data_IF_628769538093
#
_entry.id   IF_628769538093
#
_cell.length_a   1.000
_cell.length_b   1.000
_cell.length_c   1.000
_cell.angle_alpha   90.00
_cell.angle_beta   90.00
_cell.angle_gamma   90.00
#
_symmetry.space_group_name_H-M   'P 1'
#
loop_
_entity.id
_entity.type
_entity.pdbx_description
1 polymer ?
#
# COMPACT_ATOMS: atom_id res chain seq x y z
N UNK A 1 6.26 16.62 9.09
CA UNK A 1 6.74 15.75 7.83
C UNK A 1 5.41 16.07 7.31
N UNK A 2 5.81 16.32 5.90
CA UNK A 2 4.37 16.59 4.51
C UNK A 2 3.79 15.51 4.20
N UNK A 3 2.55 14.95 4.09
CA UNK A 3 2.04 13.90 3.85
C UNK A 3 3.21 13.39 2.50
N UNK A 4 3.63 14.11 1.67
CA UNK A 4 4.65 13.99 0.61
C UNK A 4 5.78 13.21 0.83
N UNK A 5 6.16 13.76 1.85
CA UNK A 5 7.64 13.37 2.44
C UNK A 5 7.33 12.04 3.18
N UNK A 6 6.55 12.19 3.39
CA UNK A 6 6.01 10.46 4.43
C UNK A 6 5.65 9.49 3.89
N UNK A 7 4.88 9.86 2.17
CA UNK A 7 5.01 8.86 1.23
C UNK A 7 6.28 8.26 0.16
N UNK A 8 7.24 9.60 0.16
CA UNK A 8 8.46 9.04 -0.14
C UNK A 8 9.45 8.28 0.89
N UNK A 9 9.59 8.50 1.79
CA UNK A 9 9.91 7.99 2.82
C UNK A 9 9.47 6.56 2.97
N UNK A 10 8.32 6.16 3.05
CA UNK A 10 7.70 4.65 2.87
C UNK A 10 7.94 4.05 1.70
N UNK A 11 8.22 4.86 0.56
CA UNK A 11 9.06 3.84 -0.37
C UNK A 11 10.16 3.64 -0.22
N UNK A 12 10.86 4.56 0.37
CA UNK A 12 12.95 4.49 0.45
C UNK A 12 12.94 3.36 1.59
N UNK A 13 11.44 3.04 2.31
CA UNK A 13 11.90 2.06 3.40
C UNK A 13 11.40 0.96 3.01
N UNK A 14 10.98 0.39 2.37
CA UNK A 14 10.44 -0.54 1.20
C UNK A 14 11.65 -0.92 0.38
N UNK A 15 11.97 0.07 -0.60
CA UNK A 15 13.29 -0.29 -1.05
C UNK A 15 14.63 -0.60 -0.25
N UNK A 16 14.94 -0.17 0.62
CA UNK A 16 15.80 -0.37 1.67
C UNK A 16 15.75 -2.14 1.60
N UNK A 17 14.16 -2.07 2.27
CA UNK A 17 13.86 -3.67 3.03
C UNK A 17 13.90 -3.98 1.92
N UNK A 18 13.89 -4.28 0.66
CA UNK A 18 13.75 -5.19 -0.52
C UNK A 18 15.43 -4.98 -1.02
N UNK A 19 16.07 -4.30 -1.09
CA UNK A 19 17.63 -4.44 -0.90
C UNK A 19 18.51 -5.33 -0.13
N UNK A 20 17.49 -5.16 1.25
CA UNK A 20 18.40 -6.56 2.15
C UNK A 20 17.64 -7.99 1.90
N UNK A 21 16.36 -7.98 1.33
CA UNK A 21 15.93 -9.52 1.36
C UNK A 21 15.94 -10.07 0.67
N UNK A 22 16.09 -9.16 -0.91
CA UNK A 22 15.98 -9.48 -2.01
C UNK A 22 17.52 -10.08 -3.07
N UNK A 23 17.41 -11.31 -3.28
CA UNK A 23 18.60 -11.64 -4.29
C UNK A 23 18.00 -12.50 -5.27
N UNK A 24 18.30 -11.77 -6.42
CA UNK A 24 19.26 -11.03 -6.95
C UNK A 24 18.79 -9.62 -6.31
N UNK A 25 19.54 -8.31 -6.17
CA UNK A 25 19.25 -6.88 -5.71
C UNK A 25 18.66 -5.88 -6.90
N UNK A 26 18.03 -6.93 -7.66
CA UNK A 26 18.04 -6.09 -8.87
C UNK A 26 15.94 -5.76 -8.97
N UNK A 27 16.12 -4.89 -9.32
CA UNK A 27 14.72 -4.03 -9.33
C UNK A 27 13.91 -3.47 -7.46
N UNK A 28 14.90 -3.73 -6.69
CA UNK A 28 14.55 -3.08 -5.56
C UNK A 28 13.28 -1.56 -5.30
N UNK A 29 13.44 -1.15 -7.05
CA UNK A 29 12.55 0.19 -6.88
C UNK A 29 11.18 -0.25 -7.35
N UNK A 30 10.94 -1.20 -8.61
CA UNK A 30 10.02 -1.37 -8.79
C UNK A 30 9.11 -2.46 -8.04
N UNK A 31 10.08 -3.51 -7.02
CA UNK A 31 9.43 -3.48 -6.03
C UNK A 31 8.90 -3.11 -4.37
N UNK A 32 9.23 -2.26 -4.26
CA UNK A 32 8.78 -1.46 -3.27
C UNK A 32 7.84 -0.65 -3.90
N UNK A 33 8.06 -0.18 -4.81
CA UNK A 33 6.33 0.57 -6.10
C UNK A 33 5.08 -0.60 -5.60
N UNK A 34 5.25 -1.30 -6.15
CA UNK A 34 4.26 -2.72 -5.98
C UNK A 34 4.02 -3.10 -4.84
N UNK A 35 5.03 -2.60 -3.44
CA UNK A 35 4.58 -2.86 -2.33
C UNK A 35 3.75 -1.73 -1.91
N UNK A 36 3.54 -0.59 -2.25
CA UNK A 36 3.04 0.60 -1.91
C UNK A 36 1.39 0.16 -2.57
N UNK A 37 1.60 -0.24 -4.36
CA UNK A 37 0.21 -0.61 -4.75
C UNK A 37 -0.81 -1.14 -3.82
N UNK A 38 -0.17 -2.84 -3.21
CA UNK A 38 -0.55 -3.59 -2.66
C UNK A 38 -0.85 -3.03 -1.47
N UNK A 39 -0.47 -2.44 -0.56
CA UNK A 39 -1.17 -1.62 0.28
C UNK A 39 -2.07 -0.35 0.23
N UNK A 40 -2.23 0.03 -0.78
CA UNK A 40 -3.37 0.93 -1.34
C UNK A 40 -4.49 -0.08 -1.60
N UNK A 41 -4.32 -1.42 -2.29
CA UNK A 41 -5.05 -1.82 -2.85
C UNK A 41 -6.15 -2.32 -1.61
N UNK A 42 -4.74 -3.38 -0.48
CA UNK A 42 -5.39 -3.94 0.97
C UNK A 42 -6.61 -2.52 1.44
N UNK A 43 -5.76 -1.40 1.80
CA UNK A 43 -6.94 -0.33 2.52
C UNK A 43 -7.80 0.03 1.68
N UNK A 44 -8.18 -0.09 0.33
CA UNK A 44 -9.61 0.08 -0.72
C UNK A 44 -10.10 -1.07 -0.46
N UNK A 45 -9.61 -2.38 -0.45
CA UNK A 45 -10.21 -3.49 -0.25
C UNK A 45 -11.07 -3.51 1.18
N UNK A 46 -10.37 -2.77 2.16
CA UNK A 46 -11.09 -2.67 3.61
C UNK A 46 -12.49 -1.65 3.67
N UNK A 47 -12.06 -0.55 2.76
CA UNK A 47 -13.22 0.35 2.57
C UNK A 47 -14.47 -0.06 1.87
N UNK A 48 -14.25 -1.22 0.88
CA UNK A 48 -15.01 -1.74 0.14
C UNK A 48 -15.76 -2.57 1.17
N UNK A 49 -15.27 -3.33 1.86
CA UNK A 49 -15.50 -4.63 2.69
C UNK A 49 -16.75 -3.21 3.82
N UNK A 50 -15.95 -2.45 4.69
CA UNK A 50 -16.63 -2.14 5.54
C UNK A 50 -18.28 -0.92 4.62
N UNK A 51 -18.02 -0.68 3.56
CA UNK A 51 -19.26 -0.19 2.67
C UNK A 51 -19.94 -0.77 2.79
N UNK A 52 -19.71 -2.53 2.58
CA UNK A 52 -20.60 -3.61 2.06
C UNK A 52 -21.42 -3.77 3.46
N UNK A 53 -21.13 -3.93 4.45
CA UNK A 53 -21.03 -4.39 6.25
C UNK A 53 -21.91 -3.18 6.74
N UNK A 54 -21.90 -1.87 6.12
CA UNK A 54 -22.42 -0.93 7.37
C UNK A 54 -23.32 -0.06 6.22
N UNK A 55 -23.14 -0.01 4.99
CA UNK A 55 -23.67 0.83 3.97
C UNK A 55 -25.00 0.36 3.39
N UNK A 56 -24.15 -0.40 2.64
CA UNK A 56 -25.11 -1.14 1.50
C UNK A 56 -24.48 -2.78 1.45
N UNK A 57 -25.47 -3.77 2.08
CA UNK A 57 -25.60 -5.58 2.02
C UNK A 57 -25.93 -5.77 0.79
N UNK A 58 -26.55 -5.34 -0.05
CA UNK A 58 -26.45 -5.81 -1.56
C UNK A 58 -25.11 -5.23 -2.23
N UNK A 59 -24.49 -4.45 -2.22
CA UNK A 59 -23.55 -4.42 -2.96
C UNK A 59 -22.60 -5.11 -3.50
N UNK A 60 -22.49 -5.36 -4.64
CA UNK A 60 -21.12 -6.05 -5.40
C UNK A 60 -20.85 -5.29 -5.73
N UNK A 61 -19.24 -5.48 -5.52
CA UNK A 61 -18.10 -4.78 -6.47
C UNK A 61 -17.33 -5.82 -7.04
N UNK A 62 -16.67 -5.81 -8.28
CA UNK A 62 -16.02 -6.62 -9.39
C UNK A 62 -17.12 -7.46 -9.84
N UNK A 63 -18.24 -7.63 -10.17
CA UNK A 63 -19.01 -8.67 -10.98
C UNK A 63 -18.18 -8.81 -12.52
N UNK A 64 -17.83 -7.39 -12.85
CA UNK A 64 -16.75 -7.50 -13.87
C UNK A 64 -15.13 -7.36 -13.23
N UNK A 65 -13.86 -7.98 -13.44
CA UNK A 65 -12.99 -7.95 -13.51
C UNK A 65 -12.14 -6.63 -13.84
N UNK A 66 -12.71 -6.44 -15.27
CA UNK A 66 -12.56 -4.95 -15.96
C UNK A 66 -12.29 -3.51 -14.94
N UNK A 67 -13.44 -3.61 -13.99
CA UNK A 67 -13.32 -2.43 -13.10
C UNK A 67 -12.49 -2.44 -12.10
N UNK A 68 -11.69 -3.85 -11.47
CA UNK A 68 -10.40 -4.10 -10.56
C UNK A 68 -9.34 -3.86 -11.43
N UNK A 69 -8.85 -4.13 -12.50
CA UNK A 69 -7.91 -3.89 -13.37
C UNK A 69 -7.88 -2.45 -13.63
N UNK A 70 -8.90 -1.46 -14.29
CA UNK A 70 -8.69 -0.11 -14.49
C UNK A 70 -8.23 0.50 -12.94
N UNK A 71 -9.14 -0.18 -11.83
CA UNK A 71 -8.02 0.39 -10.82
C UNK A 71 -6.49 0.32 -10.24
N UNK A 72 -6.15 -1.11 -10.33
CA UNK A 72 -4.86 -1.44 -10.34
C UNK A 72 -4.48 -0.53 -11.18
N UNK A 73 -4.62 -0.39 -12.75
CA UNK A 73 -3.91 -0.14 -13.36
C UNK A 73 -3.72 1.79 -13.34
N UNK A 74 -4.74 1.93 -12.57
CA UNK A 74 -4.67 3.60 -12.42
C UNK A 74 -3.54 3.83 -11.04
N UNK A 75 -3.68 3.33 -10.12
CA UNK A 75 -2.97 3.37 -8.98
C UNK A 75 -1.20 3.10 -9.49
N UNK A 76 -0.76 2.14 -10.08
CA UNK A 76 0.24 2.28 -10.59
C UNK A 76 1.10 3.04 -11.63
N UNK A 77 0.32 3.71 -12.44
CA UNK A 77 0.23 4.54 -13.49
C UNK A 77 0.49 5.75 -12.11
N UNK A 78 -0.33 6.16 -11.39
CA UNK A 78 -0.29 7.07 -10.73
C UNK A 78 1.52 6.96 -9.75
N UNK A 79 1.60 5.81 -9.50
CA UNK A 79 3.03 5.68 -8.62
C UNK A 79 3.87 5.67 -9.20
N UNK A 80 3.99 5.16 -10.80
CA UNK A 80 5.31 5.34 -11.71
C UNK A 80 5.30 6.76 -11.96
N UNK A 81 4.22 7.62 -11.81
CA UNK A 81 4.65 8.90 -12.27
C UNK A 81 5.48 9.60 -11.20
N UNK A 82 4.82 8.95 -10.12
CA UNK A 82 5.94 9.78 -8.89
C UNK A 82 7.17 9.20 -8.08
N UNK A 83 7.47 7.83 -8.64
CA UNK A 83 9.01 7.43 -8.04
C UNK A 83 9.73 7.32 -9.52
N UNK A 84 9.37 6.41 -10.77
CA UNK A 84 9.62 6.46 -11.60
C UNK A 84 9.84 7.20 -12.69
N UNK A 85 9.38 8.36 -12.88
CA UNK A 85 9.08 9.22 -14.36
C UNK A 85 10.19 9.75 -13.79
N UNK A 86 11.87 10.41 -15.18
CA UNK A 86 12.44 10.79 -14.91
C UNK A 86 13.74 10.66 -13.32
N UNK A 87 13.23 9.38 -13.27
CA UNK A 87 14.36 8.62 -12.34
C UNK A 87 14.42 9.21 -11.30
N UNK A 88 12.95 9.97 -10.24
CA UNK A 88 12.60 10.24 -9.50
C UNK A 88 12.86 9.77 -7.79
N UNK A 89 13.16 8.21 -7.95
CA UNK A 89 13.13 7.59 -6.74
C UNK A 89 14.72 7.52 -6.47
N UNK A 90 15.82 7.44 -7.35
CA UNK A 90 17.07 7.85 -7.03
C UNK A 90 17.01 9.24 -6.12
N UNK A 91 16.88 10.41 -6.15
CA UNK A 91 16.82 11.72 -6.14
C UNK A 91 15.88 11.39 -4.47
N UNK A 92 15.00 10.55 -4.17
CA UNK A 92 14.31 10.00 -3.05
C UNK A 92 15.23 9.45 -2.11
N UNK A 93 15.74 8.25 -2.88
CA UNK A 93 17.15 7.68 -1.64
C UNK A 93 18.15 8.25 -1.41
N UNK A 94 18.73 9.21 -2.27
CA UNK A 94 19.92 9.84 -1.94
C UNK A 94 19.40 10.87 -0.84
N UNK A 95 17.91 11.39 -0.71
CA UNK A 95 17.82 12.22 0.23
C UNK A 95 17.68 11.93 1.03
N UNK A 96 16.80 10.41 1.59
CA UNK A 96 16.76 9.91 2.69
C UNK A 96 17.73 9.15 3.36
N UNK A 97 18.60 8.20 2.67
CA UNK A 97 20.29 7.97 2.88
C UNK A 97 21.02 9.08 3.55
N UNK A 98 21.16 10.60 3.45
CA UNK A 98 21.61 11.63 4.15
C UNK A 98 20.85 11.89 5.15
N UNK A 99 20.04 11.30 5.65
CA UNK A 99 19.36 11.21 6.88
C UNK A 99 20.21 10.61 8.53
N UNK A 100 20.56 11.63 9.82
CA UNK A 100 21.00 10.86 10.62
C UNK A 100 20.10 9.80 11.51
N UNK A 101 20.75 8.49 11.83
CA UNK A 101 20.26 7.31 11.92
C UNK A 101 19.34 7.16 12.56
N UNK A 102 19.37 8.16 14.06
CA UNK A 102 18.07 8.26 15.02
C UNK A 102 16.89 7.99 14.41
N UNK A 103 16.88 9.38 12.99
CA UNK A 103 15.51 9.58 13.00
C UNK A 103 15.24 8.81 11.71
N UNK A 104 15.84 7.98 11.20
CA UNK A 104 15.78 7.02 10.39
C UNK A 104 15.05 5.43 10.84
N UNK A 105 15.78 5.42 12.35
CA UNK A 105 15.18 4.33 13.16
C UNK A 105 13.80 5.05 13.46
N UNK A 106 13.45 6.02 14.06
CA UNK A 106 12.20 6.64 14.44
C UNK A 106 11.02 6.26 13.50
N UNK A 107 11.33 6.49 11.97
CA UNK A 107 10.59 6.76 10.73
C UNK A 107 10.50 5.21 10.40
N UNK A 108 11.60 4.41 10.65
CA UNK A 108 11.35 2.62 10.37
C UNK A 108 10.17 2.17 11.40
N UNK A 109 10.51 2.65 12.83
CA UNK A 109 9.58 1.82 13.64
C UNK A 109 7.89 2.41 12.97
N UNK A 110 8.24 3.75 12.46
CA UNK A 110 6.48 3.86 12.37
C UNK A 110 5.93 3.29 10.74
N UNK A 111 6.70 3.42 10.17
CA UNK A 111 6.77 2.63 8.84
C UNK A 111 6.04 1.51 9.22
N UNK A 112 7.03 0.94 10.37
CA UNK A 112 6.42 -0.82 10.21
C UNK A 112 5.11 -0.88 10.79
N UNK A 113 4.36 0.01 12.33
CA UNK A 113 3.78 0.35 12.57
C UNK A 113 2.46 0.46 11.31
N UNK A 114 2.46 1.23 10.40
CA UNK A 114 1.83 1.40 9.53
C UNK A 114 1.17 0.41 8.52
N UNK A 115 2.27 -0.41 8.11
CA UNK A 115 2.31 -1.58 7.17
C UNK A 115 1.21 -2.26 8.18
N UNK A 116 1.53 -2.71 9.37
CA UNK A 116 1.29 -3.93 10.51
C UNK A 116 -0.33 -3.79 10.36
N UNK A 117 -0.74 -2.06 10.58
CA UNK A 117 -2.51 -1.39 11.44
C UNK A 117 -2.66 -1.83 9.36
N UNK A 118 -2.36 -1.39 8.28
CA UNK A 118 -3.14 -1.98 7.15
C UNK A 118 -3.23 -3.42 7.32
N UNK A 119 -2.90 -3.91 7.38
CA UNK A 119 -2.52 -5.55 7.40
C UNK A 119 -4.09 -6.10 8.51
N UNK A 120 -3.95 -5.98 9.81
CA UNK A 120 -4.46 -5.79 10.53
C UNK A 120 -5.97 -5.31 10.55
N UNK A 121 -6.03 -4.01 9.82
CA UNK A 121 -7.51 -3.86 9.55
C UNK A 121 -8.38 -4.63 8.57
N UNK A 122 -7.46 -4.98 7.77
CA UNK A 122 -8.40 -5.78 6.53
C UNK A 122 -8.06 -7.44 7.23
N UNK A 123 -7.69 -7.75 7.95
CA UNK A 123 -8.03 -9.12 8.55
C UNK A 123 -9.37 -8.82 9.77
N UNK A 124 -9.30 -7.99 10.09
CA UNK A 124 -10.50 -6.92 11.16
C UNK A 124 -11.86 -7.03 10.13
N UNK A 125 -11.60 -6.45 9.21
CA UNK A 125 -12.56 -6.06 7.99
C UNK A 125 -13.22 -7.22 7.65
N UNK A 126 -12.36 -7.93 6.81
CA UNK A 126 -13.22 -9.97 6.50
C UNK A 126 -13.36 -10.37 7.93
N UNK A 127 -13.04 -10.19 9.16
CA UNK A 127 -13.58 -10.98 10.45
C UNK A 127 -15.02 -10.35 10.87
N UNK A 128 -15.21 -9.37 10.39
CA UNK A 128 -16.80 -8.82 10.72
C UNK A 128 -17.66 -8.91 9.74
N UNK A 129 -17.12 -9.01 8.05
CA UNK A 129 -17.65 -9.48 7.28
C UNK A 129 -17.97 -11.17 7.71
N UNK A 130 -17.55 -12.18 8.14
CA UNK A 130 -17.80 -13.27 8.34
C UNK A 130 -18.95 -13.39 9.41
N UNK A 131 -19.07 -12.68 10.60
CA UNK A 131 -20.13 -12.63 11.50
C UNK A 131 -21.45 -12.35 10.86
N UNK A 132 -21.33 -11.83 9.83
CA UNK A 132 -23.05 -11.67 9.15
C UNK A 132 -23.26 -12.57 7.58
N UNK A 133 -24.95 -13.04 8.52
CA UNK A 133 -25.80 -13.78 7.56
C UNK A 133 -25.82 -13.65 5.97
N UNK A 134 -24.93 -13.84 4.84
CA UNK A 134 -25.39 -13.28 3.96
C UNK A 134 -26.34 -14.33 2.80
N UNK A 135 -26.80 -15.11 3.51
CA UNK A 135 -28.05 -15.75 2.93
C UNK A 135 -29.31 -14.75 2.60
N UNK A 136 -29.25 -14.23 3.03
CA UNK A 136 -30.67 -12.89 3.47
C UNK A 136 -30.25 -12.42 2.06
N UNK A 137 -28.70 -11.81 1.80
CA UNK A 137 -28.35 -10.74 0.87
C UNK A 137 -28.11 -11.18 -0.16
N UNK A 138 -28.18 -11.79 -0.55
CA UNK A 138 -28.11 -13.02 -2.12
C UNK A 138 -28.89 -12.42 -3.56
#
# INVERSE_FOLDING_TARGET
MTIKKSYYYLFYKLYKFWQVVSTPKIWSDWKAELCIDALILLLGASILVYYKIFVNRYFHFGDSNLSVIIICISISLINYFIFHHKNQWKEIVVRFDAWPIERNNRGSFLVGIVITAVIINLIFAFYLMSKIDWSHYR
#
